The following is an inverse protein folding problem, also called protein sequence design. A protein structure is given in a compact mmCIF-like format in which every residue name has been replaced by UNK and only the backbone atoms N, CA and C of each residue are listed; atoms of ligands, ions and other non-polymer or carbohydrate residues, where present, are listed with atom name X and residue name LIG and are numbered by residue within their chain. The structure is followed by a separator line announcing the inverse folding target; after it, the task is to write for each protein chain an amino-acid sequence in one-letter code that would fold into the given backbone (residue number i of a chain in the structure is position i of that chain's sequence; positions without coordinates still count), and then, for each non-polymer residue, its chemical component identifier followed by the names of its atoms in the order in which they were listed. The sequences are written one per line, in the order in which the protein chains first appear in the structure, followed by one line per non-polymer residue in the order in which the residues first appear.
data_IF_893543677694
#
_entry.id   IF_893543677694
#
_cell.length_a   1.000
_cell.length_b   1.000
_cell.length_c   1.000
_cell.angle_alpha   90.00
_cell.angle_beta   90.00
_cell.angle_gamma   90.00
#
_symmetry.space_group_name_H-M   'P 1'
#
loop_
_entity.id
_entity.type
_entity.pdbx_description
1 polymer ?
#
# COMPACT_ATOMS: atom_id res chain seq x y z
N UNK A 1 1.79 5.40 22.75
CA UNK A 1 2.81 5.13 21.66
C UNK A 1 2.00 4.62 20.35
N UNK A 2 1.37 5.08 19.69
CA UNK A 2 0.12 4.77 18.64
C UNK A 2 0.63 6.35 17.06
N UNK A 3 0.21 5.27 16.13
CA UNK A 3 0.28 6.13 14.89
C UNK A 3 -0.82 6.47 14.25
N UNK A 4 -1.32 7.62 14.21
CA UNK A 4 -2.13 8.32 13.50
C UNK A 4 -2.25 8.30 11.89
N UNK A 5 -2.58 7.87 10.81
CA UNK A 5 -2.42 8.11 9.88
C UNK A 5 -3.08 9.44 9.53
N UNK A 6 -2.39 10.64 8.81
CA UNK A 6 -3.07 11.54 8.12
C UNK A 6 -3.62 11.77 7.00
N UNK A 7 -2.88 10.98 5.87
CA UNK A 7 -3.04 11.12 4.74
C UNK A 7 -2.75 9.61 3.80
N UNK A 8 -3.82 9.47 3.20
CA UNK A 8 -4.03 7.96 2.71
C UNK A 8 -3.95 8.29 0.87
N UNK A 9 -3.52 8.50 -0.29
CA UNK A 9 -3.90 8.18 -1.30
C UNK A 9 -3.62 7.09 -1.71
N UNK A 10 -4.73 6.57 -2.19
CA UNK A 10 -5.22 5.10 -3.17
C UNK A 10 -5.35 5.66 -4.42
N UNK A 11 -4.85 4.67 -5.64
CA UNK A 11 -4.67 4.55 -6.72
C UNK A 11 -5.09 2.71 -7.33
N UNK A 12 -6.55 2.66 -7.93
CA UNK A 12 -6.88 1.38 -8.43
C UNK A 12 -6.72 1.25 -10.35
N UNK A 13 -5.82 0.26 -10.14
CA UNK A 13 -5.46 0.17 -11.83
C UNK A 13 -6.22 -1.31 -12.32
N UNK A 14 -6.72 -2.28 -11.36
CA UNK A 14 -7.42 -3.32 -11.30
C UNK A 14 -8.05 -3.93 -10.26
N UNK A 15 -8.35 -5.23 -10.78
CA UNK A 15 -9.78 -6.08 -9.93
C UNK A 15 -9.30 -7.20 -9.55
N UNK A 16 -9.04 -7.70 -8.14
CA UNK A 16 -9.16 -9.24 -8.42
C UNK A 16 -10.01 -9.77 -7.99
N UNK A 17 -10.76 -10.76 -9.11
CA UNK A 17 -12.50 -10.99 -8.74
C UNK A 17 -12.35 -12.29 -8.06
N UNK A 18 -11.35 -13.08 -7.83
CA UNK A 18 -10.80 -14.68 -7.31
C UNK A 18 -9.54 -14.38 -6.69
N UNK A 19 -8.98 -15.35 -6.10
CA UNK A 19 -7.95 -15.63 -5.26
C UNK A 19 -7.68 -14.75 -4.52
N UNK A 20 -6.37 -14.60 -4.07
CA UNK A 20 -5.71 -13.39 -3.13
C UNK A 20 -4.83 -11.77 -3.54
N UNK A 21 -4.75 -11.44 -2.50
CA UNK A 21 -3.88 -10.23 -3.19
C UNK A 21 -3.01 -10.40 -2.06
N UNK A 22 -1.81 -9.73 -2.55
CA UNK A 22 -0.62 -9.37 -1.96
C UNK A 22 -0.17 -8.34 -1.48
N UNK A 23 0.37 -7.92 -0.65
CA UNK A 23 0.59 -7.01 -0.26
C UNK A 23 2.01 -6.39 0.16
N UNK A 24 3.00 -5.70 -0.66
CA UNK A 24 4.30 -5.26 0.23
C UNK A 24 4.24 -3.47 0.49
N UNK A 25 4.71 -3.83 1.19
CA UNK A 25 4.70 -2.03 1.78
C UNK A 25 6.28 -1.76 2.23
N UNK A 26 6.56 -0.41 1.88
CA UNK A 26 8.10 -0.34 2.07
C UNK A 26 7.83 0.93 2.73
N UNK A 27 9.28 1.32 3.85
CA UNK A 27 9.10 2.90 4.81
C UNK A 27 10.13 3.55 3.65
N UNK A 28 9.24 4.67 3.30
CA UNK A 28 10.04 5.81 2.42
C UNK A 28 10.72 6.70 2.88
N UNK A 29 10.12 7.20 4.11
CA UNK A 29 10.63 8.31 5.43
C UNK A 29 10.11 7.74 6.76
N UNK A 30 11.29 6.76 7.64
CA UNK A 30 10.81 6.65 9.07
C UNK A 30 11.43 7.69 10.15
N UNK A 31 10.51 9.15 9.45
CA UNK A 31 10.77 10.41 11.20
C UNK A 31 10.18 9.89 12.04
N UNK A 32 10.74 10.38 13.49
CA UNK A 32 10.16 10.51 14.54
C UNK A 32 8.35 10.61 14.76
N UNK A 33 8.60 12.02 14.27
CA UNK A 33 6.76 12.62 13.79
C UNK A 33 6.05 12.30 12.91
N UNK A 34 7.03 11.76 11.87
CA UNK A 34 6.15 11.34 10.64
C UNK A 34 6.61 10.60 10.06
N UNK A 35 5.69 9.06 9.41
CA UNK A 35 6.64 8.29 8.59
C UNK A 35 5.85 8.43 6.65
N UNK A 36 6.24 7.97 5.43
CA UNK A 36 5.75 7.75 4.84
C UNK A 36 5.62 6.62 4.19
N UNK A 37 5.03 5.69 3.80
CA UNK A 37 5.12 4.37 3.61
C UNK A 37 4.39 4.26 2.29
N UNK A 38 4.95 3.53 0.93
CA UNK A 38 4.58 3.19 -0.22
C UNK A 38 3.97 1.64 -0.19
N UNK A 39 2.87 1.82 -0.40
CA UNK A 39 2.39 0.25 -0.38
C UNK A 39 1.57 -0.67 -2.04
N UNK A 40 2.30 -1.15 -2.66
CA UNK A 40 1.88 -2.14 -4.16
C UNK A 40 1.13 -3.36 -3.67
N UNK A 41 -0.14 -3.26 -3.86
CA UNK A 41 -0.96 -4.20 -4.22
C UNK A 41 -0.61 -5.05 -5.17
N UNK A 42 -0.78 -6.28 -4.81
CA UNK A 42 -0.67 -7.06 -6.29
C UNK A 42 -1.60 -8.66 -6.32
N UNK A 43 -2.25 -8.83 -7.37
CA UNK A 43 -2.84 -10.20 -7.48
C UNK A 43 -1.92 -11.27 -7.33
N UNK A 44 -2.26 -12.27 -6.83
CA UNK A 44 -1.16 -12.87 -5.92
C UNK A 44 -1.23 -14.05 -7.20
N UNK A 45 -1.92 -14.48 -7.74
CA UNK A 45 -1.64 -15.75 -8.64
C UNK A 45 -1.15 -15.20 -9.67
N UNK A 46 -1.50 -13.85 -10.08
CA UNK A 46 -1.09 -13.36 -11.78
C UNK A 46 0.37 -12.42 -11.50
N UNK A 47 0.83 -11.84 -10.03
CA UNK A 47 1.85 -10.80 -10.08
C UNK A 47 1.43 -9.32 -10.52
N UNK A 48 0.04 -9.19 -11.30
CA UNK A 48 -0.16 -8.03 -11.72
C UNK A 48 -0.32 -6.93 -10.65
N UNK A 49 -0.02 -5.98 -10.64
CA UNK A 49 0.03 -4.85 -9.70
C UNK A 49 -1.98 -4.01 -9.99
N UNK A 50 -2.31 -4.07 -8.52
CA UNK A 50 -3.76 -3.82 -9.35
C UNK A 50 -4.26 -2.69 -8.33
N UNK A 51 -3.54 -2.25 -7.13
CA UNK A 51 -3.72 -1.11 -6.43
C UNK A 51 -2.02 -0.14 -5.82
N UNK A 52 -2.06 0.84 -6.19
CA UNK A 52 -1.27 1.97 -5.56
C UNK A 52 -1.57 2.56 -4.36
N UNK A 53 -0.96 2.54 -3.29
CA UNK A 53 -0.76 3.41 -2.43
C UNK A 53 0.27 4.22 -1.12
N UNK A 54 0.00 5.17 -0.83
CA UNK A 54 1.22 5.87 -0.02
C UNK A 54 -0.07 6.70 0.90
N UNK A 55 0.64 6.32 1.72
CA UNK A 55 -0.14 6.67 3.43
C UNK A 55 1.48 7.59 4.42
N UNK A 56 1.07 8.50 4.69
CA UNK A 56 1.81 9.27 5.93
C UNK A 56 1.10 9.35 7.28
#
# INVERSE_FOLDING_TARGET
NGFTTIELKANFLGTARDGAVACEARLVHGGRTTQVWDAEAKHEATGKTIALFRCT
#
